data_IF_079690630015
#
_entry.id   IF_079690630015
#
_cell.length_a   1.000
_cell.length_b   1.000
_cell.length_c   1.000
_cell.angle_alpha   90.00
_cell.angle_beta   90.00
_cell.angle_gamma   90.00
#
_symmetry.space_group_name_H-M   'P 1'
#
loop_
_entity.id
_entity.type
_entity.pdbx_description
1 polymer ?
#
# COMPACT_ATOMS: atom_id res chain seq x y z
N UNK A 1 27.59 -26.38 26.55
CA UNK A 1 26.54 -25.18 26.40
C UNK A 1 26.09 -25.38 24.82
N UNK A 2 25.03 -25.32 24.66
CA UNK A 2 24.61 -25.10 23.01
C UNK A 2 23.40 -23.82 23.68
N UNK A 3 23.43 -22.74 23.02
CA UNK A 3 22.80 -21.86 23.04
C UNK A 3 21.48 -21.99 21.96
N UNK A 4 20.35 -22.05 21.87
CA UNK A 4 19.29 -22.23 21.20
C UNK A 4 18.52 -20.84 21.15
N UNK A 5 19.26 -20.91 19.74
CA UNK A 5 19.00 -19.68 18.96
C UNK A 5 17.35 -19.83 18.48
N UNK A 6 16.14 -18.98 19.46
CA UNK A 6 14.89 -19.11 19.30
C UNK A 6 14.80 -18.32 17.54
N UNK A 7 14.39 -19.17 16.68
CA UNK A 7 14.31 -19.11 15.16
C UNK A 7 12.89 -18.61 15.40
N UNK A 8 12.39 -17.17 15.81
CA UNK A 8 11.11 -17.02 15.64
C UNK A 8 10.47 -16.91 14.02
N UNK A 9 10.41 -18.16 13.20
CA UNK A 9 9.50 -18.62 11.67
C UNK A 9 8.54 -17.62 12.00
N UNK A 10 8.25 -16.63 10.77
CA UNK A 10 7.27 -15.60 10.29
C UNK A 10 6.37 -16.41 9.62
N UNK A 11 5.19 -17.35 10.16
CA UNK A 11 4.12 -17.60 8.78
C UNK A 11 4.54 -16.70 7.57
N UNK A 12 4.50 -17.93 6.56
CA UNK A 12 4.38 -17.32 5.19
C UNK A 12 3.08 -16.34 4.91
N UNK A 13 2.26 -16.57 5.99
CA UNK A 13 0.54 -16.01 5.42
C UNK A 13 -0.02 -15.81 6.50
N UNK A 14 0.54 -15.15 7.23
CA UNK A 14 0.48 -13.93 8.43
C UNK A 14 -1.18 -13.51 7.86
N UNK A 15 -1.68 -13.51 6.53
CA UNK A 15 -3.11 -12.74 5.94
C UNK A 15 -3.78 -13.92 5.88
N UNK A 16 -3.96 -15.38 5.85
CA UNK A 16 -4.98 -15.99 5.98
C UNK A 16 -5.53 -16.87 7.71
N UNK A 17 -5.90 -15.95 8.08
CA UNK A 17 -6.76 -16.63 9.45
C UNK A 17 -8.52 -16.16 8.86
N UNK A 18 -8.77 -17.72 8.38
CA UNK A 18 -9.84 -17.86 8.05
C UNK A 18 -10.74 -18.17 9.48
N UNK A 19 -11.19 -17.74 9.85
CA UNK A 19 -12.75 -18.01 11.04
C UNK A 19 -13.76 -18.21 10.66
N UNK A 20 -14.13 -19.34 10.76
CA UNK A 20 -15.40 -20.43 10.45
C UNK A 20 -16.38 -20.47 11.02
N UNK A 21 -17.52 -19.36 11.41
CA UNK A 21 -18.38 -19.32 12.03
C UNK A 21 -19.62 -20.42 11.63
N UNK A 22 -20.90 -21.13 12.78
CA UNK A 22 -21.08 -22.62 12.34
C UNK A 22 -22.11 -22.28 11.74
N UNK A 23 -22.24 -21.52 11.01
CA UNK A 23 -23.62 -21.52 9.96
C UNK A 23 -22.92 -21.37 8.99
N UNK A 24 -21.64 -21.58 7.63
CA UNK A 24 -20.86 -21.75 6.74
C UNK A 24 -21.17 -20.12 6.00
N UNK A 25 -21.87 -19.60 6.43
CA UNK A 25 -21.37 -17.87 6.12
C UNK A 25 -19.88 -17.51 6.52
N UNK A 26 -19.28 -17.05 5.05
CA UNK A 26 -18.25 -16.62 4.79
C UNK A 26 -18.15 -15.00 5.37
N UNK A 27 -18.16 -14.57 7.05
CA UNK A 27 -17.87 -13.22 7.72
C UNK A 27 -16.28 -13.04 7.21
N UNK A 28 -15.62 -12.06 6.41
CA UNK A 28 -14.76 -11.66 6.27
C UNK A 28 -14.61 -10.75 7.71
N UNK A 29 -13.12 -10.97 8.18
CA UNK A 29 -13.26 -10.81 10.04
C UNK A 29 -12.75 -9.20 9.44
N UNK A 30 -13.55 -8.48 10.02
CA UNK A 30 -13.78 -7.01 9.93
C UNK A 30 -12.30 -6.42 10.26
N UNK A 31 -11.31 -5.36 9.42
CA UNK A 31 -10.04 -5.22 9.50
C UNK A 31 -8.69 -5.88 8.66
N UNK A 32 -9.61 -6.90 7.64
CA UNK A 32 -8.29 -7.23 6.64
C UNK A 32 -8.51 -6.54 5.30
N UNK A 33 -7.46 -6.41 4.53
CA UNK A 33 -8.18 -5.84 3.06
C UNK A 33 -8.48 -7.17 2.37
N UNK A 34 -9.39 -6.72 1.63
CA UNK A 34 -9.69 -7.69 0.30
C UNK A 34 -8.86 -7.36 -0.56
N UNK A 35 -8.08 -8.62 -1.25
CA UNK A 35 -7.19 -8.24 -2.11
C UNK A 35 -8.22 -8.35 -2.97
N UNK A 36 -7.76 -7.73 -4.65
CA UNK A 36 -8.55 -8.04 -5.80
C UNK A 36 -7.31 -7.84 -6.87
N UNK A 37 -7.72 -8.52 -8.03
CA UNK A 37 -7.24 -9.20 -9.51
C UNK A 37 -7.00 -7.20 -10.07
N UNK A 38 -7.56 -6.49 -9.44
CA UNK A 38 -7.04 -5.08 -10.38
C UNK A 38 -5.81 -4.78 -10.37
N UNK A 39 -5.17 -4.61 -12.08
CA UNK A 39 -4.09 -4.13 -12.51
C UNK A 39 -3.50 -2.89 -13.13
N UNK A 40 -3.08 -2.22 -12.21
CA UNK A 40 -2.42 -0.70 -12.74
C UNK A 40 -1.85 -0.81 -14.04
N UNK A 41 -1.66 0.16 -14.97
CA UNK A 41 -1.55 0.67 -15.81
C UNK A 41 0.10 1.07 -15.58
N UNK A 42 1.35 0.39 -16.30
CA UNK A 42 2.53 1.31 -15.90
C UNK A 42 2.36 2.85 -16.48
N UNK A 43 3.57 3.03 -15.59
CA UNK A 43 3.65 4.87 -15.98
C UNK A 43 5.09 4.82 -16.73
N UNK A 44 4.93 5.40 -17.32
CA UNK A 44 6.01 5.40 -18.53
C UNK A 44 7.51 6.09 -17.79
N UNK A 45 7.25 6.28 -16.66
CA UNK A 45 8.92 7.53 -15.81
C UNK A 45 9.09 6.34 -14.98
N UNK A 46 8.42 5.28 -14.24
CA UNK A 46 8.80 4.54 -13.32
C UNK A 46 8.51 2.99 -13.10
N UNK A 47 9.93 2.63 -13.24
CA UNK A 47 10.30 1.20 -12.78
C UNK A 47 9.47 0.72 -11.46
N UNK A 48 8.79 -0.90 -11.47
CA UNK A 48 8.08 -1.74 -10.46
C UNK A 48 9.50 -2.50 -9.95
N UNK A 49 9.66 -2.01 -8.72
CA UNK A 49 10.89 -2.55 -7.92
C UNK A 49 10.30 -3.96 -7.16
N UNK A 50 8.98 -3.83 -6.91
CA UNK A 50 8.05 -4.63 -6.16
C UNK A 50 6.76 -4.04 -5.82
N UNK A 51 5.84 -5.26 -4.79
CA UNK A 51 4.48 -4.65 -4.72
C UNK A 51 4.70 -5.13 -3.11
N UNK A 52 4.46 -3.96 -2.31
CA UNK A 52 4.42 -4.11 -0.81
C UNK A 52 3.30 -4.35 -0.26
N UNK A 53 1.86 -3.67 -1.13
CA UNK A 53 0.68 -4.01 -0.58
C UNK A 53 0.03 -4.81 -2.34
N UNK A 54 -0.59 -5.56 -2.03
CA UNK A 54 -1.49 -5.72 -3.21
C UNK A 54 -2.86 -5.35 -3.18
N UNK A 55 -3.20 -4.84 -4.79
CA UNK A 55 -4.40 -4.02 -4.81
C UNK A 55 -5.37 -4.72 -4.06
N UNK A 56 -5.70 -3.52 -3.01
CA UNK A 56 -6.87 -3.77 -1.86
C UNK A 56 -8.21 -3.30 -1.80
N UNK A 57 -9.32 -4.16 -1.53
CA UNK A 57 -10.68 -3.07 -1.69
C UNK A 57 -10.68 -2.04 -0.40
N UNK A 58 -10.89 -0.94 -1.22
CA UNK A 58 -11.51 -0.32 0.59
C UNK A 58 -12.78 -0.29 0.73
N UNK A 59 -13.09 -1.21 1.65
CA UNK A 59 -14.35 -1.17 2.06
C UNK A 59 -15.04 -0.47 3.18
N UNK A 60 -16.50 -0.14 3.17
CA UNK A 60 -16.81 0.65 4.02
C UNK A 60 -16.76 -0.10 5.46
N UNK A 61 -16.22 0.05 6.77
CA UNK A 61 -15.79 -0.58 7.88
C UNK A 61 -16.92 0.24 8.95
N UNK A 62 -17.97 1.24 8.82
CA UNK A 62 -18.72 1.25 9.23
C UNK A 62 -20.44 1.71 8.71
N UNK A 63 -21.11 2.24 9.50
CA UNK A 63 -22.20 2.82 9.05
C UNK A 63 -21.93 4.66 8.97
N UNK A 64 -20.98 5.05 9.56
CA UNK A 64 -20.69 6.37 9.48
C UNK A 64 -20.56 7.16 7.98
N UNK A 65 -20.46 8.30 8.41
CA UNK A 65 -20.15 8.84 7.03
C UNK A 65 -18.61 8.86 6.63
N UNK A 66 -17.91 8.67 7.40
CA UNK A 66 -16.41 8.57 7.47
C UNK A 66 -15.60 7.45 7.55
N UNK A 67 -15.20 6.75 6.68
CA UNK A 67 -15.03 5.39 6.58
C UNK A 67 -13.10 5.04 6.77
N UNK A 68 -12.71 4.62 7.49
CA UNK A 68 -11.38 4.52 7.78
C UNK A 68 -11.10 2.71 7.28
N UNK A 69 -9.79 2.92 6.46
CA UNK A 69 -9.18 1.92 6.16
C UNK A 69 -7.55 2.02 6.69
N UNK A 70 -6.57 0.90 6.88
CA UNK A 70 -5.53 1.03 7.78
C UNK A 70 -4.74 -0.39 6.98
N UNK A 71 -3.91 -0.27 6.15
CA UNK A 71 -3.06 -0.64 5.52
C UNK A 71 -1.39 -0.92 6.22
N UNK A 72 -0.98 -2.47 6.06
CA UNK A 72 0.43 -2.35 6.83
C UNK A 72 1.09 -2.98 5.58
N UNK A 73 1.61 -2.79 5.68
CA UNK A 73 3.30 -3.01 5.15
C UNK A 73 4.75 -3.22 5.91
N UNK A 74 5.80 -4.01 5.27
CA UNK A 74 7.58 -4.01 5.77
C UNK A 74 8.33 -3.69 4.56
N UNK A 75 9.60 -3.23 4.67
CA UNK A 75 10.21 -3.09 3.86
C UNK A 75 11.14 -4.42 4.35
N UNK A 76 11.81 -5.04 3.70
CA UNK A 76 12.95 -5.88 3.28
C UNK A 76 14.25 -5.06 3.43
N UNK A 77 15.02 -5.29 4.42
CA UNK A 77 16.28 -4.59 4.63
C UNK A 77 16.97 -3.84 2.97
N UNK A 78 16.85 -4.88 2.54
CA UNK A 78 17.49 -4.12 0.87
C UNK A 78 16.59 -3.01 0.74
N UNK A 79 15.32 -3.53 0.41
CA UNK A 79 14.61 -2.38 0.08
C UNK A 79 14.70 -1.09 1.12
N UNK A 80 14.95 -1.42 1.98
CA UNK A 80 14.97 -0.33 3.22
C UNK A 80 16.20 0.65 2.33
N UNK A 81 17.51 -0.20 2.01
CA UNK A 81 18.80 0.20 1.99
C UNK A 81 18.77 1.08 0.69
N UNK A 82 17.89 1.13 -0.23
CA UNK A 82 18.14 0.77 -1.47
C UNK A 82 17.18 2.82 -1.46
N UNK A 83 15.96 2.70 -1.19
CA UNK A 83 15.20 3.81 -0.46
C UNK A 83 16.40 5.09 0.27
N UNK A 84 17.01 4.55 1.03
CA UNK A 84 17.87 5.62 1.63
C UNK A 84 19.20 5.83 1.32
N UNK A 85 19.84 5.12 0.35
CA UNK A 85 21.08 5.37 -0.51
C UNK A 85 20.54 6.60 -1.87
N UNK A 86 19.50 5.73 -2.09
CA UNK A 86 19.30 6.81 -3.73
C UNK A 86 18.22 7.74 -3.50
N UNK A 87 19.13 8.96 -2.62
CA UNK A 87 18.85 10.33 -2.65
C UNK A 87 19.96 11.31 -3.39
N UNK A 88 19.25 11.57 -4.41
CA UNK A 88 19.90 12.92 -5.50
C UNK A 88 19.74 14.40 -4.75
N UNK A 89 20.99 14.19 -3.58
CA UNK A 89 21.03 15.53 -3.05
C UNK A 89 21.90 16.98 -3.84
N UNK A 90 21.79 16.80 -4.99
CA UNK A 90 22.80 17.33 -5.88
C UNK A 90 21.94 18.82 -6.49
N UNK A 91 20.55 18.63 -6.20
CA UNK A 91 20.04 20.15 -6.38
C UNK A 91 19.53 20.29 -4.75
N UNK A 92 20.14 21.62 -4.04
CA UNK A 92 19.71 21.70 -2.64
C UNK A 92 18.28 22.19 -3.02
N UNK A 93 17.92 22.82 -3.90
CA UNK A 93 16.46 22.73 -3.96
C UNK A 93 14.98 21.81 -4.10
N UNK A 94 15.64 21.01 -4.61
CA UNK A 94 14.95 19.62 -5.03
C UNK A 94 15.64 18.39 -4.93
N UNK A 95 15.34 17.50 -3.69
CA UNK A 95 15.36 16.33 -3.36
C UNK A 95 14.78 15.18 -4.46
N UNK A 96 15.58 14.86 -5.58
CA UNK A 96 15.03 14.06 -6.13
C UNK A 96 15.09 12.40 -5.57
N UNK A 97 14.12 11.23 -5.75
CA UNK A 97 14.53 10.33 -4.99
C UNK A 97 14.20 9.47 -5.94
N UNK A 98 15.17 8.38 -6.41
CA UNK A 98 15.25 7.90 -7.62
C UNK A 98 14.37 6.22 -7.04
N UNK A 99 14.20 6.16 -6.33
CA UNK A 99 13.79 5.24 -5.50
C UNK A 99 12.53 5.44 -4.43
N UNK A 100 11.46 5.24 -4.63
CA UNK A 100 10.16 5.75 -4.05
C UNK A 100 9.05 4.40 -3.83
N UNK A 101 8.63 5.01 -2.58
CA UNK A 101 7.45 3.88 -2.31
C UNK A 101 5.95 4.61 -2.46
N UNK A 102 5.40 4.40 -3.95
CA UNK A 102 4.03 4.73 -4.06
C UNK A 102 2.57 4.09 -3.98
N UNK A 103 1.66 4.92 -3.31
CA UNK A 103 0.26 4.77 -3.17
C UNK A 103 -0.42 5.21 -3.96
N UNK A 104 -0.86 4.39 -5.08
CA UNK A 104 -1.66 4.47 -6.09
C UNK A 104 -3.03 4.10 -6.11
N UNK A 105 -4.51 4.37 -5.99
CA UNK A 105 -5.38 4.16 -5.76
C UNK A 105 -6.32 3.97 -8.16
N UNK A 106 -7.11 3.37 -7.70
CA UNK A 106 -7.98 3.07 -9.29
C UNK A 106 -9.25 2.88 -8.70
N UNK A 107 -10.12 2.54 -9.97
CA UNK A 107 -11.57 2.26 -9.53
C UNK A 107 -10.97 0.80 -9.70
N UNK A 108 -12.42 0.21 -9.24
CA UNK A 108 -13.01 -1.22 -8.89
C UNK A 108 -13.00 -2.20 -10.65
N UNK A 109 -12.68 -2.07 -11.48
CA UNK A 109 -12.76 -2.94 -12.79
C UNK A 109 -11.62 -3.99 -12.96
N UNK A 110 -11.81 -5.35 -13.55
CA UNK A 110 -10.48 -5.99 -13.49
C UNK A 110 -10.76 -7.03 -14.94
N UNK A 111 -11.74 -5.61 -15.78
CA UNK A 111 -11.56 -6.28 -17.34
C UNK A 111 -10.93 -5.57 -17.95
N UNK A 112 -10.14 -4.18 -17.44
CA UNK A 112 -9.11 -3.35 -18.19
C UNK A 112 -7.66 -3.07 -17.21
N UNK A 113 -6.62 -3.00 -18.07
CA UNK A 113 -6.02 -2.24 -16.68
C UNK A 113 -6.29 -0.74 -16.51
N UNK A 114 -6.08 -0.60 -15.07
CA UNK A 114 -6.76 0.50 -14.59
C UNK A 114 -5.43 1.82 -14.71
N UNK A 115 -6.38 3.12 -14.89
CA UNK A 115 -5.76 4.55 -14.16
C UNK A 115 -5.97 4.69 -13.49
N UNK A 116 -4.90 5.60 -12.57
CA UNK A 116 -5.30 6.55 -11.50
C UNK A 116 -5.80 7.13 -10.91
N UNK A 117 -6.95 7.09 -10.01
CA UNK A 117 -8.19 7.36 -9.37
C UNK A 117 -8.24 7.68 -8.06
N UNK A 118 -8.22 8.89 -7.58
CA UNK A 118 -8.18 9.28 -6.22
C UNK A 118 -9.68 8.98 -6.22
N UNK A 119 -10.20 8.17 -4.80
CA UNK A 119 -11.68 8.43 -4.48
C UNK A 119 -12.32 9.85 -4.23
N UNK A 120 -13.56 10.03 -4.39
CA UNK A 120 -13.97 11.67 -3.77
C UNK A 120 -13.23 11.70 -2.13
N UNK A 121 -13.37 12.95 -2.14
CA UNK A 121 -12.71 13.08 -0.21
C UNK A 121 -12.01 12.69 0.48
N UNK A 122 -10.74 11.54 -0.53
CA UNK A 122 -9.63 10.56 0.21
C UNK A 122 -9.06 11.33 1.23
N UNK A 123 -8.79 10.99 2.19
CA UNK A 123 -7.88 11.42 2.81
C UNK A 123 -6.54 10.31 3.61
N UNK A 124 -5.56 10.28 2.97
CA UNK A 124 -4.14 9.86 3.36
C UNK A 124 -3.57 10.16 4.42
N UNK A 125 -3.43 9.11 5.66
CA UNK A 125 -1.93 9.23 6.78
C UNK A 125 -1.35 8.17 6.41
N UNK A 126 0.00 8.13 6.41
CA UNK A 126 1.10 7.74 6.45
C UNK A 126 1.72 7.89 8.10
N UNK A 127 2.42 6.93 8.75
CA UNK A 127 2.56 6.49 10.20
C UNK A 127 2.11 7.93 11.09
N UNK A 128 0.54 8.31 10.92
CA UNK A 128 0.13 9.34 11.93
C UNK A 128 0.10 10.64 10.78
N UNK A 129 0.42 10.69 9.88
CA UNK A 129 0.85 12.10 9.78
C UNK A 129 0.05 12.33 8.19
N UNK A 130 -0.56 13.21 8.05
CA UNK A 130 -1.39 13.60 6.98
C UNK A 130 -0.91 13.71 5.68
N UNK A 131 -0.68 13.30 4.18
CA UNK A 131 -0.04 13.45 3.44
C UNK A 131 -1.08 14.56 2.44
N UNK A 132 -0.28 15.65 2.10
CA UNK A 132 -1.15 16.15 1.03
C UNK A 132 -1.23 15.46 -0.13
N UNK A 133 -2.79 15.42 -0.88
CA UNK A 133 -2.51 14.89 -2.28
C UNK A 133 -2.48 15.60 -3.62
N UNK A 134 -1.78 14.82 -4.58
CA UNK A 134 -1.76 15.89 -5.69
C UNK A 134 -3.13 16.63 -6.05
N UNK A 135 -2.74 17.79 -6.69
CA UNK A 135 -3.81 18.30 -7.07
C UNK A 135 -4.69 17.43 -8.46
N UNK A 136 -6.10 17.73 -8.70
CA UNK A 136 -6.30 16.94 -10.14
C UNK A 136 -6.09 17.03 -11.28
N UNK A 137 -5.43 17.93 -11.83
CA UNK A 137 -4.15 19.11 -13.01
C UNK A 137 -3.15 18.08 -13.04
N UNK A 138 -2.53 17.34 -12.04
CA UNK A 138 -0.65 17.17 -11.89
C UNK A 138 -1.91 15.65 -12.32
N UNK A 139 -0.21 15.13 -13.79
CA UNK A 139 -0.55 13.90 -14.64
C UNK A 139 0.25 12.83 -13.63
N UNK A 140 0.76 13.19 -12.28
CA UNK A 140 0.91 11.91 -11.06
C UNK A 140 -0.03 11.94 -10.45
N UNK A 141 -1.33 11.80 -10.61
CA UNK A 141 -2.28 10.88 -9.63
C UNK A 141 -1.55 10.40 -8.69
N UNK A 142 0.02 10.12 -8.39
CA UNK A 142 0.19 9.29 -7.10
C UNK A 142 1.05 9.47 -6.38
N UNK A 143 0.75 9.07 -5.28
CA UNK A 143 1.06 9.58 -3.56
C UNK A 143 2.41 9.14 -3.24
N UNK A 144 3.84 9.61 -3.25
CA UNK A 144 5.13 9.23 -3.00
C UNK A 144 4.79 9.39 -1.12
N UNK A 145 4.69 8.15 -0.96
CA UNK A 145 5.30 8.15 0.81
C UNK A 145 6.45 8.51 1.20
N UNK A 146 6.14 9.56 2.43
CA UNK A 146 7.63 9.53 3.21
C UNK A 146 7.95 8.56 3.89
N UNK A 147 9.01 7.81 3.13
CA UNK A 147 9.74 6.84 4.25
C UNK A 147 10.80 7.03 5.20
#
# INVERSE_FOLDING_TARGET
>A
MYQHQNLISFPPDANRVMSANNNGMMNYVAGYPQEVDVKLKKLAFFDILGTLVNPSLLTPTSSQRLHENTLYFTLSPSQATDIASNRDIRNVSRVDYTVQVQLRFCLMDTTTEQDDYFPPNISVKVNGKQCQLPVSSDPSTILNLPV
#
